data_IF_909980168998
#
_entry.id   IF_909980168998
#
_cell.length_a   1.000
_cell.length_b   1.000
_cell.length_c   1.000
_cell.angle_alpha   90.00
_cell.angle_beta   90.00
_cell.angle_gamma   90.00
#
_symmetry.space_group_name_H-M   'P 1'
#
loop_
_entity.id
_entity.type
_entity.pdbx_description
1 polymer ?
#
# COMPACT_ATOMS: atom_id res chain seq x y z
N UNK A 1 -46.68 -23.59 6.65
CA UNK A 1 -45.80 -22.38 7.12
C UNK A 1 -46.20 -22.94 9.11
N UNK A 2 -45.43 -22.88 9.51
CA UNK A 2 -45.31 -22.84 10.79
C UNK A 2 -43.73 -22.97 11.47
N UNK A 3 -43.53 -21.77 11.63
CA UNK A 3 -43.18 -21.49 13.21
C UNK A 3 -41.54 -22.04 13.67
N UNK A 4 -40.03 -22.05 12.84
CA UNK A 4 -39.24 -22.32 13.71
C UNK A 4 -38.42 -21.58 14.86
N UNK A 5 -39.35 -21.34 15.70
CA UNK A 5 -38.96 -20.44 17.02
C UNK A 5 -37.46 -20.66 17.26
N UNK A 6 -36.37 -19.84 17.35
CA UNK A 6 -35.01 -19.92 17.62
C UNK A 6 -35.30 -19.55 18.70
N UNK A 7 -34.52 -19.45 19.77
CA UNK A 7 -34.99 -19.26 21.30
C UNK A 7 -34.25 -17.69 21.40
N UNK A 8 -35.19 -16.63 22.35
CA UNK A 8 -35.16 -15.76 21.97
C UNK A 8 -33.94 -15.11 22.67
N UNK A 9 -33.73 -16.23 23.37
CA UNK A 9 -32.27 -15.82 24.66
C UNK A 9 -30.98 -16.33 24.22
N UNK A 10 -31.12 -17.24 23.48
CA UNK A 10 -30.02 -17.32 22.46
C UNK A 10 -29.36 -16.30 21.26
N UNK A 11 -30.24 -15.53 20.75
CA UNK A 11 -30.31 -14.34 19.70
C UNK A 11 -29.59 -13.17 20.82
N UNK A 12 -30.33 -13.04 22.13
CA UNK A 12 -29.79 -11.82 23.13
C UNK A 12 -28.48 -11.70 23.12
N UNK A 13 -28.31 -13.03 24.18
CA UNK A 13 -27.11 -13.54 24.02
C UNK A 13 -25.96 -13.71 22.92
N UNK A 14 -25.95 -13.74 21.65
CA UNK A 14 -25.06 -13.78 20.85
C UNK A 14 -24.95 -11.71 20.75
N UNK A 15 -26.00 -11.42 20.77
CA UNK A 15 -25.95 -10.03 20.90
C UNK A 15 -25.19 -9.65 21.52
N UNK A 16 -25.23 -9.36 22.99
CA UNK A 16 -24.55 -8.98 24.30
C UNK A 16 -22.84 -9.21 23.80
N UNK A 17 -22.60 -10.79 22.93
CA UNK A 17 -21.12 -11.12 22.83
C UNK A 17 -20.61 -10.22 21.63
N UNK A 18 -21.55 -9.97 20.53
CA UNK A 18 -20.85 -8.95 19.60
C UNK A 18 -20.64 -7.64 20.33
N UNK A 19 -21.52 -7.21 20.79
CA UNK A 19 -21.37 -5.86 21.65
C UNK A 19 -20.21 -6.00 22.81
N UNK A 20 -20.01 -6.96 23.46
CA UNK A 20 -18.88 -7.07 23.68
C UNK A 20 -17.16 -6.62 22.57
N UNK A 21 -17.56 -7.76 21.91
CA UNK A 21 -16.25 -7.41 20.90
C UNK A 21 -16.14 -6.48 20.36
N UNK A 22 -17.50 -5.39 20.21
CA UNK A 22 -17.24 -4.22 19.68
C UNK A 22 -16.27 -3.68 20.81
N UNK A 23 -16.58 -3.45 21.39
CA UNK A 23 -16.41 -2.38 22.43
C UNK A 23 -14.49 -2.89 22.78
N UNK A 24 -14.63 -4.01 22.81
CA UNK A 24 -12.89 -4.50 23.19
C UNK A 24 -12.22 -3.74 21.36
N UNK A 25 -12.96 -3.98 20.64
CA UNK A 25 -12.22 -3.24 19.38
C UNK A 25 -11.95 -2.23 19.36
N UNK A 26 -12.70 -1.21 19.70
CA UNK A 26 -12.80 0.18 19.86
C UNK A 26 -11.74 0.46 20.88
N UNK A 27 -11.66 -0.32 21.57
CA UNK A 27 -10.38 -0.16 23.19
C UNK A 27 -9.16 -0.07 22.32
N UNK A 28 -8.93 -1.36 21.78
CA UNK A 28 -7.95 -1.59 20.85
C UNK A 28 -7.86 -0.73 19.99
N UNK A 29 -8.63 -0.02 19.24
CA UNK A 29 -8.35 0.82 18.15
C UNK A 29 -7.47 2.19 18.72
N UNK A 30 -8.30 2.56 19.63
CA UNK A 30 -7.77 4.06 20.68
C UNK A 30 -5.88 3.79 21.16
N UNK A 31 -5.80 2.52 21.67
CA UNK A 31 -4.73 2.25 22.39
C UNK A 31 -3.76 2.12 20.98
N UNK A 32 -3.85 1.79 19.76
CA UNK A 32 -2.85 1.69 18.51
C UNK A 32 -2.88 2.97 18.26
N UNK A 33 -4.49 3.99 18.28
CA UNK A 33 -3.91 5.26 17.84
C UNK A 33 -2.94 5.73 19.08
N UNK A 34 -3.00 5.67 20.02
CA UNK A 34 -1.95 6.37 20.93
C UNK A 34 -0.78 5.90 20.76
N UNK A 35 -0.26 4.74 20.31
CA UNK A 35 0.69 4.19 20.65
C UNK A 35 1.41 4.95 19.54
N UNK A 36 0.70 4.52 18.01
CA UNK A 36 1.46 5.27 16.60
C UNK A 36 1.42 6.67 16.64
N UNK A 37 0.14 7.36 17.15
CA UNK A 37 0.69 9.01 17.41
C UNK A 37 2.00 9.21 18.28
N UNK A 38 2.27 8.70 18.87
CA UNK A 38 4.01 8.51 19.64
C UNK A 38 4.83 8.27 18.99
N UNK A 39 5.11 7.17 17.77
CA UNK A 39 6.02 6.97 17.12
C UNK A 39 5.89 8.32 15.65
N UNK A 40 5.31 8.61 15.57
CA UNK A 40 4.87 10.31 14.88
C UNK A 40 5.12 11.58 15.24
N UNK A 41 5.46 11.06 16.32
CA UNK A 41 5.46 12.70 17.76
C UNK A 41 6.60 13.80 17.52
N UNK A 42 7.47 12.85 16.55
CA UNK A 42 9.56 13.71 16.72
C UNK A 42 9.25 15.05 16.13
N UNK A 43 10.36 16.08 16.24
CA UNK A 43 10.49 16.77 15.80
C UNK A 43 11.21 16.76 14.11
N UNK A 44 11.31 15.62 13.54
CA UNK A 44 11.54 15.04 12.32
C UNK A 44 10.48 15.56 11.15
N UNK A 45 10.88 15.55 9.80
CA UNK A 45 10.19 15.93 8.73
C UNK A 45 9.46 14.99 8.66
N UNK A 46 8.42 15.18 8.19
CA UNK A 46 7.39 13.89 7.72
C UNK A 46 7.71 12.44 6.75
N UNK A 47 8.52 13.27 5.82
CA UNK A 47 9.29 12.26 4.69
C UNK A 47 10.13 11.37 5.66
N UNK A 48 11.04 12.05 6.40
CA UNK A 48 12.29 11.29 7.39
C UNK A 48 11.41 10.25 8.06
N UNK A 49 10.59 10.70 8.82
CA UNK A 49 9.91 10.05 10.01
C UNK A 49 8.73 8.52 9.08
N UNK A 50 8.11 8.79 8.23
CA UNK A 50 7.72 7.18 7.35
C UNK A 50 9.45 6.82 6.38
N UNK A 51 10.02 7.26 6.30
CA UNK A 51 11.28 6.35 5.73
C UNK A 51 11.80 5.63 6.98
N UNK A 52 12.15 5.84 8.22
CA UNK A 52 12.81 5.29 9.07
C UNK A 52 11.23 4.19 9.94
N UNK A 53 10.09 4.68 9.91
CA UNK A 53 8.62 3.37 9.70
C UNK A 53 8.48 2.53 8.92
N UNK A 54 8.67 2.83 7.32
CA UNK A 54 8.87 1.66 6.35
C UNK A 54 10.20 1.32 7.12
N UNK A 55 11.40 1.34 6.63
CA UNK A 55 12.63 0.57 7.05
C UNK A 55 13.00 -0.24 8.08
N UNK A 56 11.86 0.32 8.87
CA UNK A 56 12.32 -0.29 10.85
C UNK A 56 11.24 -1.19 10.55
N UNK A 57 10.04 -1.24 10.35
CA UNK A 57 8.89 -1.34 10.93
C UNK A 57 8.36 -2.77 9.08
N UNK A 58 7.90 -1.62 8.19
CA UNK A 58 7.46 -2.43 7.07
C UNK A 58 8.28 -3.43 6.25
N UNK A 59 8.75 -2.77 6.33
CA UNK A 59 10.11 -3.69 5.17
C UNK A 59 10.55 -5.31 5.92
N UNK A 60 10.95 -4.87 7.00
CA UNK A 60 11.56 -6.32 8.05
C UNK A 60 10.34 -7.31 8.29
N UNK A 61 9.25 -6.37 8.16
CA UNK A 61 7.91 -7.75 8.58
C UNK A 61 7.49 -8.18 7.37
N UNK A 62 7.02 -7.80 6.29
CA UNK A 62 6.16 -8.07 5.21
C UNK A 62 7.57 -9.28 4.06
N UNK A 63 8.60 -9.36 4.93
CA UNK A 63 9.33 -10.60 3.75
C UNK A 63 9.55 -12.02 5.20
N UNK A 64 8.75 -11.44 6.09
CA UNK A 64 8.85 -12.72 7.27
C UNK A 64 8.19 -14.24 7.25
N UNK A 65 6.80 -13.26 6.43
CA UNK A 65 5.86 -14.49 6.65
C UNK A 65 4.87 -14.19 5.21
N UNK A 66 3.64 -14.97 4.90
CA UNK A 66 2.95 -14.56 4.02
C UNK A 66 1.46 -13.30 5.05
N UNK A 67 1.21 -14.42 6.13
CA UNK A 67 0.49 -13.57 6.91
C UNK A 67 0.82 -11.72 7.88
N UNK A 68 2.21 -12.17 7.70
CA UNK A 68 3.00 -11.22 8.13
C UNK A 68 2.51 -10.09 6.95
N UNK A 69 2.74 -10.07 5.74
CA UNK A 69 2.87 -9.55 4.30
C UNK A 69 1.25 -8.55 4.19
N UNK A 70 0.14 -9.35 4.41
CA UNK A 70 -0.66 -9.33 4.48
C UNK A 70 -1.32 -7.98 6.10
N UNK A 71 -0.65 -8.49 7.04
CA UNK A 71 -0.70 -7.75 8.22
C UNK A 71 0.12 -6.47 8.21
N UNK A 72 0.91 -6.19 7.49
CA UNK A 72 1.49 -5.18 6.98
C UNK A 72 0.35 -3.91 5.81
N UNK A 73 0.12 -4.55 5.16
CA UNK A 73 -0.97 -3.98 3.97
C UNK A 73 -1.49 -3.48 4.72
N UNK A 74 -3.02 -4.17 5.74
CA UNK A 74 -4.08 -3.92 6.67
C UNK A 74 -3.51 -2.78 7.72
N UNK A 75 -2.24 -3.24 8.52
CA UNK A 75 -1.92 -2.46 9.61
C UNK A 75 -1.71 -0.54 9.10
N UNK A 76 -1.22 -1.11 8.11
CA UNK A 76 -1.36 1.16 7.21
C UNK A 76 -2.63 1.76 6.93
N UNK A 77 -3.77 0.33 6.18
CA UNK A 77 -5.09 0.73 6.41
C UNK A 77 -5.43 1.26 7.42
N UNK A 78 -5.24 0.99 8.48
CA UNK A 78 -5.74 0.89 9.83
C UNK A 78 -5.10 2.14 10.25
N UNK A 79 -4.04 2.60 10.03
CA UNK A 79 -2.99 3.55 10.90
C UNK A 79 -4.09 5.03 9.64
N UNK A 80 -4.33 4.71 8.39
CA UNK A 80 -4.63 5.44 7.67
C UNK A 80 -6.25 6.34 8.26
N UNK A 81 -7.04 5.05 8.30
CA UNK A 81 -8.39 5.38 9.11
C UNK A 81 -8.44 6.04 10.56
N UNK A 82 -7.65 5.59 11.34
CA UNK A 82 -7.06 6.32 12.37
C UNK A 82 -7.21 7.72 12.17
N UNK A 83 -6.76 8.43 11.34
CA UNK A 83 -6.26 9.81 11.06
C UNK A 83 -5.32 10.22 11.96
N UNK A 84 -4.11 9.26 11.69
CA UNK A 84 -3.43 9.30 12.56
C UNK A 84 -2.17 11.14 12.58
N UNK A 85 -1.71 11.66 13.22
CA UNK A 85 -1.83 13.20 12.97
C UNK A 85 -0.35 12.71 12.62
N UNK A 86 0.40 13.56 12.22
CA UNK A 86 1.67 13.92 11.32
C UNK A 86 1.90 12.52 10.32
N UNK A 87 1.38 11.61 10.32
CA UNK A 87 1.11 10.50 9.17
C UNK A 87 0.74 11.02 8.08
N UNK A 88 1.27 10.93 6.92
CA UNK A 88 1.08 11.21 5.85
C UNK A 88 0.98 9.82 4.73
N UNK A 89 -0.52 9.47 4.41
CA UNK A 89 -0.64 8.46 3.63
C UNK A 89 0.01 8.15 2.31
N UNK A 90 -0.15 9.23 1.46
CA UNK A 90 0.10 9.48 0.18
C UNK A 90 1.75 8.95 0.20
N UNK A 91 2.45 10.24 1.01
CA UNK A 91 3.75 10.07 1.31
C UNK A 91 4.43 8.52 1.57
N UNK A 92 3.76 7.76 2.45
CA UNK A 92 4.20 6.44 2.94
C UNK A 92 3.75 6.12 2.07
N UNK A 93 2.82 5.75 0.69
CA UNK A 93 2.71 5.00 -0.21
C UNK A 93 3.74 5.51 -1.52
N UNK A 94 4.04 6.57 -1.75
CA UNK A 94 4.66 6.68 -2.86
C UNK A 94 6.45 6.87 -2.22
N UNK A 95 6.77 6.62 -0.83
CA UNK A 95 7.89 5.71 -0.59
C UNK A 95 8.12 4.47 -0.96
N UNK A 96 6.86 4.16 -0.62
CA UNK A 96 6.86 2.21 -1.16
C UNK A 96 6.73 1.79 -2.56
N UNK A 97 6.24 2.37 -3.33
CA UNK A 97 5.69 2.43 -4.71
C UNK A 97 7.21 2.84 -5.92
N UNK A 98 7.61 3.87 -5.06
CA UNK A 98 8.32 5.09 -6.07
C UNK A 98 9.58 4.42 -6.99
N UNK A 99 10.36 3.28 -6.09
CA UNK A 99 11.37 2.45 -6.30
C UNK A 99 11.22 1.42 -5.67
N UNK A 100 10.51 0.27 -6.45
CA UNK A 100 10.94 -1.35 -5.58
C UNK A 100 12.10 -2.05 -5.92
N UNK A 101 12.89 -1.46 -7.03
CA UNK A 101 14.08 -2.14 -7.79
C UNK A 101 14.41 -2.99 -6.64
N UNK A 102 15.27 -2.51 -5.75
CA UNK A 102 16.37 -2.69 -4.61
C UNK A 102 15.81 -3.47 -3.84
N UNK A 103 13.99 -3.07 -3.69
CA UNK A 103 13.93 -4.78 -2.64
C UNK A 103 13.65 -6.17 -3.38
N UNK A 104 13.46 -5.82 -4.13
CA UNK A 104 13.13 -7.08 -5.16
C UNK A 104 14.62 -7.60 -5.27
N UNK A 105 15.88 -7.17 -5.79
CA UNK A 105 16.87 -7.36 -6.07
C UNK A 105 17.56 -7.81 -4.22
N UNK A 106 17.04 -7.45 -3.17
CA UNK A 106 17.57 -8.01 -1.49
C UNK A 106 16.67 -9.12 -1.48
N UNK A 107 15.24 -9.47 -2.42
CA UNK A 107 14.57 -10.91 -1.86
C UNK A 107 15.43 -11.91 -2.35
N UNK A 108 15.25 -13.16 -1.17
CA UNK A 108 15.28 -14.46 -1.96
C UNK A 108 13.76 -14.80 -2.46
N UNK A 109 13.49 -15.65 -3.41
CA UNK A 109 12.84 -16.28 -4.41
C UNK A 109 11.20 -16.19 -3.35
N UNK A 110 11.87 -16.76 -2.27
CA UNK A 110 10.01 -17.04 -1.42
C UNK A 110 9.96 -15.60 -0.64
N UNK A 111 10.96 -14.58 -0.14
CA UNK A 111 10.48 -13.49 -0.17
C UNK A 111 10.18 -12.62 -1.07
N UNK A 112 10.44 -12.62 -2.75
CA UNK A 112 10.08 -12.15 -3.50
C UNK A 112 7.88 -12.06 -3.38
N UNK A 113 7.72 -13.49 -3.53
CA UNK A 113 6.73 -14.00 -3.56
C UNK A 113 5.67 -13.21 -2.18
N UNK A 114 5.97 -13.15 -1.35
CA UNK A 114 5.63 -12.69 -0.04
C UNK A 114 5.41 -11.09 -0.07
N UNK A 115 6.55 -10.60 -0.77
CA UNK A 115 6.61 -9.16 -1.10
C UNK A 115 5.43 -9.20 -1.96
N UNK A 116 5.71 -9.69 -3.19
CA UNK A 116 4.34 -9.25 -4.29
C UNK A 116 2.84 -9.23 -3.49
N UNK A 117 2.83 -10.38 -2.56
CA UNK A 117 1.22 -10.25 -1.84
C UNK A 117 0.87 -8.99 -0.78
N UNK A 118 2.42 -8.68 -0.52
CA UNK A 118 1.99 -6.84 0.23
C UNK A 118 1.98 -6.05 -0.39
N UNK A 119 2.62 -5.97 -1.99
CA UNK A 119 1.81 -4.97 -2.81
C UNK A 119 0.65 -5.10 -3.35
N UNK A 120 0.47 -6.26 -3.77
CA UNK A 120 -0.92 -6.79 -4.26
C UNK A 120 -2.58 -6.28 -3.43
N UNK A 121 -2.22 -6.13 -2.13
CA UNK A 121 -3.06 -5.86 -1.05
C UNK A 121 -3.22 -4.08 -0.63
N UNK A 122 -1.84 -3.75 -0.97
CA UNK A 122 -1.37 -2.51 -1.12
C UNK A 122 -1.78 -1.84 -2.06
N UNK A 123 -1.85 -2.38 -3.56
CA UNK A 123 -2.30 -1.72 -4.14
C UNK A 123 -4.15 -2.01 -4.54
N UNK A 124 -4.14 -2.96 -3.92
CA UNK A 124 -5.90 -2.91 -3.94
C UNK A 124 -6.61 -1.91 -3.05
N UNK A 125 -6.00 -1.42 -1.63
CA UNK A 125 -6.86 -0.38 -1.26
C UNK A 125 -6.72 0.93 -2.25
N UNK A 126 -5.27 1.21 -2.74
CA UNK A 126 -5.51 2.49 -4.12
C UNK A 126 -6.24 2.39 -4.60
N UNK A 127 -6.27 1.06 -5.18
CA UNK A 127 -7.59 0.70 -6.38
C UNK A 127 -8.68 1.39 -5.96
N UNK A 128 -9.11 1.00 -4.84
CA UNK A 128 -10.43 0.95 -4.21
C UNK A 128 -11.12 2.59 -4.29
N UNK A 129 -10.11 3.44 -3.95
CA UNK A 129 -10.42 4.65 -3.62
C UNK A 129 -10.21 5.35 -5.19
N UNK A 130 -8.91 5.17 -6.40
CA UNK A 130 -9.36 5.21 -7.49
C UNK A 130 -11.10 5.00 -8.13
N UNK A 131 -11.17 3.91 -8.09
CA UNK A 131 -12.04 3.04 -8.86
C UNK A 131 -14.14 4.45 -7.78
N UNK A 132 -13.96 4.60 -6.92
CA UNK A 132 -15.00 5.28 -6.31
C UNK A 132 -14.29 6.81 -5.95
N UNK A 133 -15.27 7.45 -6.58
CA UNK A 133 -14.77 8.85 -6.02
C UNK A 133 -15.86 9.12 -4.58
N UNK A 134 -16.63 8.53 -4.18
CA UNK A 134 -17.43 8.45 -2.89
C UNK A 134 -16.67 8.05 -1.90
N UNK A 135 -16.24 6.76 -2.13
CA UNK A 135 -15.31 6.37 -0.92
C UNK A 135 -13.74 6.88 -0.65
N UNK A 136 -13.33 7.77 -2.00
CA UNK A 136 -11.87 8.65 -1.22
C UNK A 136 -13.04 10.00 -0.99
N UNK A 137 -13.69 10.24 -1.01
CA UNK A 137 -14.01 11.63 -0.34
C UNK A 137 -14.69 11.58 0.93
N UNK A 138 -14.90 10.19 1.34
CA UNK A 138 -15.36 9.49 2.95
C UNK A 138 -14.17 9.07 3.59
N UNK A 139 -12.99 9.13 2.86
CA UNK A 139 -11.89 8.34 3.68
C UNK A 139 -10.95 8.55 3.29
N UNK A 140 -10.85 9.60 2.23
CA UNK A 140 -9.57 10.25 2.37
C UNK A 140 -9.57 11.79 2.15
N UNK A 141 -10.47 12.56 1.74
CA UNK A 141 -10.66 13.68 1.58
C UNK A 141 -10.85 14.40 3.24
N UNK A 142 -11.62 14.21 4.10
CA UNK A 142 -11.36 14.23 5.27
C UNK A 142 -10.12 13.94 6.24
N UNK A 143 -9.42 13.26 6.03
CA UNK A 143 -8.09 13.04 6.49
C UNK A 143 -6.97 13.23 6.60
N UNK A 144 -5.80 13.57 7.35
CA UNK A 144 -4.88 14.29 7.59
C UNK A 144 -3.90 13.94 6.72
N UNK A 145 -3.94 12.43 6.32
CA UNK A 145 -2.88 11.93 5.50
C UNK A 145 -2.74 12.28 4.06
N UNK A 146 -3.60 12.99 3.90
CA UNK A 146 -3.89 13.23 2.31
C UNK A 146 -3.84 14.79 2.28
N UNK A 147 -3.31 15.88 2.94
CA UNK A 147 -3.20 17.13 2.84
C UNK A 147 -1.72 16.77 2.03
N UNK A 148 -1.56 18.02 0.67
CA UNK A 148 -0.35 17.91 0.07
C UNK A 148 0.49 19.20 1.20
N UNK A 149 0.16 19.87 1.51
CA UNK A 149 0.91 21.08 2.31
C UNK A 149 0.66 21.31 3.52
N UNK A 150 1.52 21.32 4.27
CA UNK A 150 1.68 21.29 6.05
C UNK A 150 2.40 22.22 6.26
N UNK A 151 1.88 23.31 6.86
CA UNK A 151 3.14 24.24 7.31
C UNK A 151 3.72 23.82 8.57
N UNK A 152 4.92 23.36 8.97
CA UNK A 152 4.96 23.60 10.12
C UNK A 152 4.68 25.06 11.45
N UNK A 153 3.85 25.00 12.20
CA UNK A 153 4.05 25.53 12.98
C UNK A 153 4.52 26.70 13.73
N UNK A 154 5.96 26.42 12.97
CA UNK A 154 7.34 27.17 13.77
C UNK A 154 7.93 28.61 13.09
N UNK A 155 7.71 28.27 11.48
CA UNK A 155 8.14 29.66 11.48
C UNK A 155 7.21 30.78 10.44
N UNK A 156 7.30 31.74 11.55
CA UNK A 156 6.40 33.05 11.13
C UNK A 156 6.76 33.99 10.25
N UNK A 157 5.76 34.63 9.63
CA UNK A 157 6.29 35.94 8.70
C UNK A 157 6.59 35.91 7.04
N UNK A 158 6.29 35.99 6.10
CA UNK A 158 6.02 37.03 5.45
C UNK A 158 5.12 37.06 3.71
N UNK A 159 4.55 37.70 4.55
CA UNK A 159 3.78 38.56 3.15
C UNK A 159 3.01 37.73 1.64
N UNK A 160 1.87 38.11 1.21
CA UNK A 160 0.86 38.98 1.07
C UNK A 160 -0.19 38.78 0.55
N UNK A 161 -1.42 38.37 0.42
CA UNK A 161 -2.43 38.77 -0.01
C UNK A 161 -3.80 37.71 0.05
N UNK A 162 -4.77 37.74 0.88
CA UNK A 162 -6.17 37.94 0.64
C UNK A 162 -6.39 36.24 1.23
N UNK A 163 -6.13 35.30 1.00
CA UNK A 163 -7.35 34.50 1.08
C UNK A 163 -6.66 33.45 2.21
N UNK A 164 -7.62 33.23 3.41
CA UNK A 164 -7.28 32.02 4.30
C UNK A 164 -6.65 30.74 3.33
N UNK A 165 -5.89 30.22 2.84
CA UNK A 165 -5.40 28.72 2.46
C UNK A 165 -5.53 28.01 3.88
N UNK A 166 -6.83 27.72 3.66
CA UNK A 166 -7.01 26.49 4.40
C UNK A 166 -6.00 25.45 3.35
N UNK A 167 -5.81 24.19 4.34
CA UNK A 167 -4.40 23.22 4.36
C UNK A 167 -4.63 22.63 2.46
N UNK A 168 -4.35 22.75 1.64
CA UNK A 168 -4.88 22.13 0.37
C UNK A 168 -4.46 20.71 0.43
N UNK A 169 -6.16 19.87 0.24
CA UNK A 169 -6.74 18.26 -0.03
C UNK A 169 -6.33 18.21 -0.61
N UNK A 170 -5.84 17.34 -1.10
CA UNK A 170 -5.54 16.74 -2.08
C UNK A 170 -6.78 16.07 -3.15
N UNK A 171 -7.01 16.82 -3.84
CA UNK A 171 -7.92 16.95 -5.08
C UNK A 171 -8.32 15.39 -5.31
N UNK A 172 -9.35 14.74 -5.80
CA UNK A 172 -9.65 13.49 -6.70
C UNK A 172 -9.05 13.35 -8.01
N UNK A 173 -9.16 14.55 -8.62
CA UNK A 173 -8.01 14.52 -10.10
C UNK A 173 -6.87 14.45 -9.79
N UNK A 174 -6.16 15.15 -8.71
CA UNK A 174 -4.79 15.45 -7.82
C UNK A 174 -4.16 13.24 -8.05
N UNK A 175 -5.12 13.08 -6.81
CA UNK A 175 -4.74 12.01 -6.57
C UNK A 175 -4.88 10.25 -8.17
N UNK A 176 -5.63 10.65 -8.95
CA UNK A 176 -5.65 10.19 -10.09
C UNK A 176 -4.25 10.30 -11.11
N UNK A 177 -3.68 11.55 -10.76
CA UNK A 177 -2.14 11.27 -11.42
C UNK A 177 -1.00 11.03 -10.63
N UNK A 178 -1.35 10.71 -8.91
CA UNK A 178 -0.96 9.84 -8.20
C UNK A 178 -0.53 9.15 -8.68
N UNK A 179 -2.15 8.27 -8.95
CA UNK A 179 -1.74 6.72 -9.20
C UNK A 179 -1.48 6.68 -10.41
N UNK A 180 -1.77 7.18 -11.31
CA UNK A 180 -1.12 6.88 -12.89
C UNK A 180 0.56 6.81 -12.63
N UNK A 181 1.27 7.89 -11.53
CA UNK A 181 2.73 8.16 -11.66
C UNK A 181 2.83 6.95 -10.76
N UNK A 182 2.47 6.30 -9.76
CA UNK A 182 2.50 5.19 -9.34
C UNK A 182 2.74 4.14 -10.05
N UNK A 183 1.87 3.82 -10.87
CA UNK A 183 1.84 2.30 -12.34
C UNK A 183 2.52 2.66 -12.69
N UNK A 184 3.04 4.14 -13.43
CA UNK A 184 4.40 4.25 -14.09
C UNK A 184 5.80 3.72 -13.61
N UNK A 185 5.77 4.29 -12.41
CA UNK A 185 6.88 3.80 -11.80
C UNK A 185 7.14 2.45 -11.24
N UNK A 186 6.10 1.04 -11.02
CA UNK A 186 6.21 0.20 -10.99
C UNK A 186 6.39 -0.86 -12.13
N UNK A 187 6.37 -0.15 -13.75
CA UNK A 187 6.22 -0.32 -14.68
C UNK A 187 7.70 -0.13 -15.22
N UNK A 188 8.76 0.75 -14.65
CA UNK A 188 9.45 1.33 -15.06
C UNK A 188 10.90 0.43 -14.14
N UNK A 189 10.43 0.22 -12.71
CA UNK A 189 10.86 -1.08 -12.04
C UNK A 189 11.10 -2.27 -12.52
N UNK A 190 9.41 -2.82 -13.20
CA UNK A 190 10.06 -4.32 -13.51
C UNK A 190 10.34 -4.41 -14.89
N UNK A 191 10.48 -3.38 -15.65
CA UNK A 191 11.51 -3.61 -16.90
C UNK A 191 12.76 -3.40 -16.53
N UNK A 192 13.21 -2.46 -15.63
CA UNK A 192 14.90 -2.38 -15.09
C UNK A 192 14.98 -3.72 -14.37
N UNK A 193 14.21 -4.32 -13.67
CA UNK A 193 14.46 -5.75 -13.32
C UNK A 193 14.80 -6.71 -14.42
N UNK A 194 13.35 -6.84 -15.50
CA UNK A 194 13.44 -7.57 -15.98
C UNK A 194 14.87 -7.98 -17.49
N UNK A 195 15.26 -6.64 -17.43
CA UNK A 195 16.45 -6.06 -17.91
C UNK A 195 17.97 -6.63 -17.48
N UNK A 196 17.64 -6.71 -16.20
CA UNK A 196 19.01 -7.12 -15.32
C UNK A 196 19.67 -8.16 -16.13
N UNK A 197 21.16 -8.97 -15.93
CA UNK A 197 21.81 -9.33 -16.00
C UNK A 197 21.75 -10.48 -15.16
N UNK A 198 20.61 -10.37 -14.28
CA UNK A 198 20.79 -11.46 -12.94
C UNK A 198 20.02 -12.22 -12.98
N UNK A 199 20.06 -12.99 -13.21
CA UNK A 199 19.61 -14.24 -13.10
C UNK A 199 17.79 -14.15 -11.89
N UNK A 200 18.86 -14.26 -10.58
CA UNK A 200 18.02 -14.37 -9.16
C UNK A 200 16.74 -13.03 -9.38
N UNK A 201 17.01 -12.13 -9.90
CA UNK A 201 16.29 -10.40 -10.50
C UNK A 201 15.59 -10.72 -10.84
N UNK A 202 15.84 -11.38 -12.26
CA UNK A 202 14.82 -11.82 -13.07
C UNK A 202 13.81 -12.39 -12.46
N UNK A 203 13.86 -13.74 -11.89
CA UNK A 203 13.16 -14.86 -11.22
C UNK A 203 12.10 -14.13 -9.68
N UNK A 204 12.74 -13.24 -9.90
CA UNK A 204 12.31 -12.73 -8.49
C UNK A 204 11.00 -11.54 -9.28
N UNK A 205 11.56 -11.05 -10.10
CA UNK A 205 10.46 -10.13 -10.41
C UNK A 205 9.06 -10.62 -11.21
N UNK A 206 9.59 -11.72 -11.81
CA UNK A 206 8.81 -12.63 -12.35
C UNK A 206 7.86 -13.25 -11.66
N UNK A 207 8.14 -13.58 -10.25
CA UNK A 207 6.92 -14.17 -8.81
C UNK A 207 7.00 -12.86 -8.39
N UNK A 208 6.86 -11.84 -8.31
CA UNK A 208 6.56 -10.48 -7.98
C UNK A 208 5.28 -10.67 -9.01
N UNK A 209 5.32 -10.20 -9.87
CA UNK A 209 4.53 -10.32 -11.27
C UNK A 209 3.27 -11.07 -11.35
N UNK A 210 3.47 -12.22 -11.15
CA UNK A 210 2.75 -13.35 -11.12
C UNK A 210 1.78 -13.50 -10.12
N UNK A 211 2.06 -12.93 -8.76
CA UNK A 211 0.80 -12.25 -8.03
C UNK A 211 0.46 -11.41 -8.18
N UNK A 212 0.84 -10.21 -8.79
CA UNK A 212 0.39 -9.00 -8.97
C UNK A 212 -0.72 -8.59 -10.16
N UNK A 213 -0.97 -9.93 -11.02
CA UNK A 213 -1.68 -10.24 -12.15
C UNK A 213 -2.88 -9.67 -11.70
N UNK A 214 -3.44 -9.65 -10.65
CA UNK A 214 -5.07 -9.54 -10.54
C UNK A 214 -5.46 -8.25 -10.83
N UNK A 215 -4.66 -7.59 -9.84
CA UNK A 215 -4.60 -6.02 -9.54
C UNK A 215 -4.11 -5.26 -10.87
N UNK A 216 -2.58 -5.68 -11.28
CA UNK A 216 -2.02 -4.84 -11.95
C UNK A 216 -1.25 -5.90 -13.30
N UNK A 217 -0.96 -5.51 -14.99
CA UNK A 217 -1.07 -3.96 -14.87
C UNK A 217 -3.08 -3.91 -15.55
N UNK A 218 -3.42 -2.46 -15.59
CA UNK A 218 -4.95 -2.70 -15.43
C UNK A 218 -4.24 -1.67 -17.19
N UNK A 219 -3.48 -1.33 -17.26
CA UNK A 219 -3.55 0.01 -18.95
C UNK A 219 -2.61 -0.94 -19.75
N UNK A 220 -3.58 -0.93 -21.07
CA UNK A 220 -2.27 -1.72 -22.36
C UNK A 220 -1.73 -1.50 -22.37
N UNK A 221 -0.93 -0.11 -22.22
CA UNK A 221 0.55 0.51 -22.54
C UNK A 221 1.15 -0.01 -21.61
N UNK A 222 0.83 -0.12 -20.58
CA UNK A 222 2.24 -0.73 -19.31
C UNK A 222 1.99 -2.40 -19.71
N UNK A 223 0.96 -2.96 -19.88
CA UNK A 223 0.99 -4.32 -20.07
C UNK A 223 1.59 -4.77 -21.71
N UNK A 224 1.27 -3.89 -22.46
CA UNK A 224 1.80 -4.12 -24.02
C UNK A 224 3.63 -4.03 -23.50
N UNK A 225 4.16 -3.21 -22.79
CA UNK A 225 5.47 -2.83 -22.54
C UNK A 225 6.57 -4.33 -21.53
N UNK A 226 5.09 -4.31 -20.89
CA UNK A 226 5.81 -5.72 -19.87
C UNK A 226 6.05 -6.96 -20.54
N UNK A 227 5.05 -7.34 -21.16
CA UNK A 227 4.69 -8.32 -22.40
C UNK A 227 5.89 -8.18 -23.14
N UNK A 228 6.43 -7.36 -23.98
CA UNK A 228 7.14 -7.05 -24.92
C UNK A 228 8.94 -7.89 -24.23
N UNK A 229 9.04 -7.25 -22.97
CA UNK A 229 10.26 -7.56 -22.34
C UNK A 229 9.77 -9.16 -21.97
N UNK A 230 8.97 -9.89 -20.95
CA UNK A 230 8.71 -10.97 -20.75
C UNK A 230 8.97 -11.66 -22.15
N UNK A 231 8.48 -11.50 -23.12
CA UNK A 231 8.64 -12.34 -24.57
C UNK A 231 10.02 -12.38 -24.69
N UNK A 232 10.75 -11.40 -24.64
CA UNK A 232 12.26 -11.08 -25.52
C UNK A 232 13.18 -11.73 -24.25
N UNK A 233 13.16 -12.25 -22.98
CA UNK A 233 13.75 -12.98 -21.77
C UNK A 233 13.42 -14.12 -22.62
N UNK A 234 11.72 -14.66 -22.63
CA UNK A 234 11.81 -16.05 -23.18
C UNK A 234 12.49 -16.58 -24.38
N UNK A 235 12.14 -15.93 -25.33
CA UNK A 235 13.66 -15.93 -26.39
C UNK A 235 14.85 -16.19 -26.29
N UNK A 236 15.41 -15.45 -25.20
CA UNK A 236 16.89 -15.04 -24.92
C UNK A 236 17.25 -16.76 -24.38
N UNK A 237 16.35 -17.04 -23.34
CA UNK A 237 16.35 -18.28 -22.52
C UNK A 237 16.46 -19.79 -23.10
N UNK A 238 15.51 -19.57 -23.47
CA UNK A 238 15.05 -20.92 -25.19
C UNK A 238 16.54 -21.43 -25.78
N UNK A 239 17.35 -20.11 -25.53
CA UNK A 239 18.55 -20.28 -26.43
C UNK A 239 19.51 -20.75 -25.41
N UNK A 240 19.52 -20.73 -24.53
CA UNK A 240 20.43 -21.23 -22.98
C UNK A 240 19.94 -21.93 -22.00
N UNK A 241 18.98 -22.40 -21.61
CA UNK A 241 18.58 -23.33 -20.73
C UNK A 241 17.18 -23.84 -20.95
N UNK A 242 16.94 -25.19 -20.86
CA UNK A 242 15.89 -25.95 -20.36
C UNK A 242 14.67 -26.00 -19.27
N UNK A 243 15.17 -25.23 -18.29
CA UNK A 243 14.54 -25.56 -16.72
C UNK A 243 14.22 -24.66 -16.20
N UNK A 244 13.35 -23.34 -17.50
CA UNK A 244 11.83 -22.48 -17.18
C UNK A 244 10.46 -23.33 -17.37
N UNK A 245 10.51 -24.56 -17.74
CA UNK A 245 9.19 -24.06 -18.38
C UNK A 245 7.85 -24.80 -17.02
N UNK A 246 8.37 -24.73 -15.59
CA UNK A 246 8.28 -24.52 -14.34
C UNK A 246 6.76 -23.90 -13.83
N UNK A 247 6.86 -22.66 -14.59
CA UNK A 247 6.19 -21.05 -13.99
C UNK A 247 5.63 -20.63 -15.43
N UNK A 248 4.74 -21.74 -16.01
CA UNK A 248 4.14 -20.96 -16.78
C UNK A 248 2.30 -21.77 -16.60
#
# INVERSE_FOLDING_TARGET
MSDLKVPEIAYKRSIEELELEMTQIDERKELTKKNVCFLFAGNKTKAETITEFLQLCIFPRCLLSEIDALYCADFMRVIHDLVTPNFSTIICYDGLIYDISYSIASCSENEAIRYGRFLESLLESVMSWHGDKNKFDKECATHSGFLTVFHNAGNTATKTTGTTQTPEQLDYDNFRHVHHKWHYKLAKSFIFCLDSNDYIQIRNVLQVLTVLLPIYPKMTTFHAALERCIKAICTAEKDRRHDFFCIS
#
